data_IF_895557290119
#
_entry.id   IF_895557290119
#
_cell.length_a   1.000
_cell.length_b   1.000
_cell.length_c   1.000
_cell.angle_alpha   90.00
_cell.angle_beta   90.00
_cell.angle_gamma   90.00
#
_symmetry.space_group_name_H-M   'P 1'
#
loop_
_entity.id
_entity.type
_entity.pdbx_description
1 polymer ?
#
# COMPACT_ATOMS: atom_id res chain seq x y z
N UNK A 1 8.56 -8.34 -27.59
CA UNK A 1 8.87 -7.49 -26.62
C UNK A 1 9.64 -7.40 -25.83
N UNK A 2 10.67 -7.21 -25.55
CA UNK A 2 11.42 -7.46 -24.21
C UNK A 2 11.07 -6.60 -22.98
N UNK A 3 9.80 -6.42 -22.73
CA UNK A 3 9.36 -5.57 -21.35
C UNK A 3 9.90 -6.35 -20.29
N UNK A 4 9.49 -5.68 -18.84
CA UNK A 4 9.60 -6.23 -17.43
C UNK A 4 7.89 -6.41 -17.14
N UNK A 5 7.47 -8.19 -16.90
CA UNK A 5 6.13 -8.52 -17.36
C UNK A 5 6.47 -8.92 -15.40
N UNK A 6 5.17 -8.84 -14.71
CA UNK A 6 5.43 -9.52 -13.10
C UNK A 6 3.96 -9.55 -12.70
N UNK A 7 4.05 -10.57 -12.20
CA UNK A 7 2.91 -10.88 -11.20
C UNK A 7 2.95 -10.40 -9.88
N UNK A 8 2.16 -10.15 -9.23
CA UNK A 8 1.42 -9.31 -7.88
C UNK A 8 0.87 -10.13 -7.01
N UNK A 9 1.18 -10.64 -5.46
CA UNK A 9 -0.09 -10.97 -4.56
C UNK A 9 0.11 -10.06 -3.46
N UNK A 10 -0.86 -9.53 -2.85
CA UNK A 10 -1.07 -8.87 -1.57
C UNK A 10 -0.50 -9.46 -0.29
N UNK A 11 0.39 -10.02 0.00
CA UNK A 11 -0.06 -10.51 1.94
C UNK A 11 -0.65 -9.40 2.93
N UNK A 12 -1.57 -9.80 3.44
CA UNK A 12 -1.93 -8.75 4.48
C UNK A 12 -1.71 -9.64 5.90
N UNK A 13 -0.50 -8.94 6.31
CA UNK A 13 0.33 -9.29 7.96
C UNK A 13 -0.59 -9.02 9.17
N UNK A 14 -1.50 -8.12 9.07
CA UNK A 14 -2.32 -7.46 9.93
C UNK A 14 -3.30 -8.71 10.64
N UNK A 15 -4.28 -9.63 9.23
CA UNK A 15 -5.20 -10.69 9.83
C UNK A 15 -4.20 -11.89 10.69
N UNK A 16 -2.70 -12.02 9.98
CA UNK A 16 -1.69 -13.39 10.65
C UNK A 16 -2.24 -13.74 11.81
N UNK A 17 -2.26 -14.51 12.70
CA UNK A 17 -2.35 -15.20 14.00
C UNK A 17 -1.22 -15.05 14.70
N UNK A 18 -0.03 -14.90 14.31
CA UNK A 18 1.41 -14.77 14.32
C UNK A 18 2.33 -14.54 13.60
N UNK A 19 3.41 -14.11 14.10
CA UNK A 19 4.76 -14.09 13.28
C UNK A 19 4.75 -15.00 12.12
N UNK A 20 4.67 -16.41 12.44
CA UNK A 20 5.08 -17.24 11.85
C UNK A 20 3.83 -17.48 10.84
N UNK A 21 2.54 -17.29 11.27
CA UNK A 21 1.13 -17.69 10.16
C UNK A 21 1.93 -16.53 8.96
N UNK A 22 2.42 -15.45 9.34
CA UNK A 22 2.71 -14.16 8.21
C UNK A 22 3.42 -14.81 7.47
N UNK A 23 4.79 -15.15 7.63
CA UNK A 23 5.75 -15.79 7.00
C UNK A 23 5.45 -16.76 6.13
N UNK A 24 4.43 -17.67 6.62
CA UNK A 24 3.80 -18.72 5.92
C UNK A 24 3.72 -18.47 4.63
N UNK A 25 2.17 -16.80 5.20
CA UNK A 25 1.71 -16.32 3.85
C UNK A 25 2.54 -15.96 2.48
N UNK A 26 3.75 -15.47 2.92
CA UNK A 26 4.75 -14.93 2.13
C UNK A 26 4.95 -15.97 1.08
N UNK A 27 5.53 -17.32 2.48
CA UNK A 27 6.21 -18.21 1.55
C UNK A 27 5.13 -18.75 0.04
N UNK A 28 3.44 -18.97 0.45
CA UNK A 28 2.46 -19.27 0.09
C UNK A 28 1.87 -18.32 -1.56
N UNK A 29 2.35 -16.84 -0.91
CA UNK A 29 2.10 -16.19 -2.03
C UNK A 29 3.36 -16.08 -2.96
N UNK A 30 4.59 -16.59 -2.70
CA UNK A 30 6.06 -16.67 -3.28
C UNK A 30 5.32 -17.80 -4.60
N UNK A 31 5.05 -19.13 -3.90
CA UNK A 31 4.74 -20.03 -4.62
C UNK A 31 3.52 -20.19 -5.69
N UNK A 32 2.14 -19.18 -5.01
CA UNK A 32 1.59 -19.16 -5.89
C UNK A 32 2.30 -18.37 -7.26
N UNK A 33 2.54 -17.35 -7.15
CA UNK A 33 3.09 -16.21 -8.08
C UNK A 33 3.77 -16.97 -9.18
N UNK A 34 5.14 -18.06 -8.72
CA UNK A 34 5.60 -18.84 -9.67
C UNK A 34 4.75 -19.67 -10.11
N UNK A 35 3.70 -20.30 -10.12
CA UNK A 35 2.51 -20.86 -10.51
C UNK A 35 2.18 -20.39 -11.38
N UNK A 36 1.36 -19.21 -11.41
CA UNK A 36 1.13 -18.10 -12.40
C UNK A 36 2.12 -18.08 -13.30
N UNK A 37 3.06 -17.98 -13.16
CA UNK A 37 4.06 -17.50 -14.42
C UNK A 37 4.40 -19.27 -15.09
N UNK A 38 4.32 -19.98 -14.37
CA UNK A 38 4.54 -21.47 -15.04
C UNK A 38 3.74 -22.08 -15.77
N UNK A 39 2.24 -22.10 -15.24
CA UNK A 39 0.98 -22.99 -15.32
C UNK A 39 0.13 -21.77 -16.33
N UNK A 40 -0.33 -20.56 -16.25
CA UNK A 40 -1.12 -19.93 -16.81
C UNK A 40 -0.85 -18.88 -18.11
N UNK A 41 -1.65 -19.28 -19.41
CA UNK A 41 -1.01 -18.52 -20.39
C UNK A 41 -0.46 -17.19 -20.39
N UNK A 42 0.24 -16.78 -21.11
CA UNK A 42 0.61 -15.37 -20.90
C UNK A 42 0.98 -14.85 -22.69
N UNK A 43 0.45 -13.65 -23.08
CA UNK A 43 0.42 -13.05 -23.98
C UNK A 43 2.42 -12.54 -24.49
N UNK A 44 2.98 -12.10 -22.95
CA UNK A 44 4.31 -12.60 -22.95
C UNK A 44 4.97 -13.49 -22.48
N UNK A 45 5.03 -14.63 -23.07
CA UNK A 45 5.28 -15.58 -22.36
C UNK A 45 7.02 -16.12 -22.36
N UNK A 46 7.42 -15.91 -23.37
CA UNK A 46 9.08 -15.45 -23.58
C UNK A 46 9.73 -14.72 -22.66
N UNK A 47 9.29 -13.69 -22.55
CA UNK A 47 9.86 -12.72 -21.32
C UNK A 47 9.38 -13.33 -20.05
N UNK A 48 8.26 -13.99 -19.69
CA UNK A 48 7.52 -14.80 -19.05
C UNK A 48 8.79 -16.17 -18.42
N UNK A 49 8.90 -16.68 -18.80
CA UNK A 49 9.87 -17.86 -18.95
C UNK A 49 11.49 -17.26 -18.64
N UNK A 50 11.94 -16.59 -19.51
CA UNK A 50 13.28 -16.27 -19.01
C UNK A 50 13.56 -15.38 -18.14
N UNK A 51 12.35 -14.54 -16.65
CA UNK A 51 12.65 -13.64 -16.08
C UNK A 51 11.99 -13.93 -14.40
N UNK A 52 11.09 -14.79 -15.11
CA UNK A 52 10.01 -15.54 -14.20
C UNK A 52 9.70 -14.46 -13.07
N UNK A 53 9.36 -13.10 -13.09
CA UNK A 53 9.38 -11.80 -12.27
C UNK A 53 8.32 -12.12 -11.63
N UNK A 54 8.32 -11.94 -10.02
CA UNK A 54 7.40 -11.92 -9.17
C UNK A 54 7.28 -10.57 -8.41
N UNK A 55 6.50 -10.69 -7.55
CA UNK A 55 5.93 -8.90 -6.29
C UNK A 55 5.67 -9.36 -5.43
N UNK A 56 5.99 -10.48 -4.72
CA UNK A 56 5.61 -10.54 -3.46
C UNK A 56 5.21 -9.45 -2.37
N UNK A 57 4.10 -8.76 -2.36
CA UNK A 57 3.88 -7.30 -1.05
C UNK A 57 2.95 -7.56 -0.22
N UNK A 58 2.69 -6.11 0.46
CA UNK A 58 1.66 -6.29 1.40
C UNK A 58 0.88 -5.08 1.32
N UNK A 59 0.00 -5.04 2.49
CA UNK A 59 -0.59 -4.34 2.46
C UNK A 59 -1.48 -4.29 4.22
N UNK A 60 -2.01 -2.47 4.58
CA UNK A 60 -2.22 -2.82 5.97
C UNK A 60 -0.97 -2.81 6.79
N UNK A 61 0.24 -2.48 6.28
CA UNK A 61 1.68 -2.86 6.91
C UNK A 61 1.28 -1.61 8.52
N UNK A 62 0.58 -0.32 8.20
CA UNK A 62 0.90 0.43 9.68
C UNK A 62 -0.06 -0.43 10.69
N UNK A 63 -1.09 -0.89 10.48
CA UNK A 63 -2.27 -1.49 11.16
C UNK A 63 -1.48 -2.82 11.64
N UNK A 64 -0.72 -3.48 11.39
CA UNK A 64 0.21 -4.64 11.28
C UNK A 64 1.10 -4.21 12.89
N UNK A 65 2.06 -3.05 12.14
CA UNK A 65 2.87 -2.82 13.18
C UNK A 65 2.28 -2.35 14.33
N UNK A 66 1.27 -1.70 14.44
CA UNK A 66 0.53 -1.08 15.12
C UNK A 66 0.03 -2.68 16.56
N UNK A 67 -0.59 -3.35 15.40
CA UNK A 67 -1.78 -4.61 16.58
C UNK A 67 -0.41 -5.68 16.54
N UNK A 68 1.13 -5.88 16.56
CA UNK A 68 1.69 -7.11 16.48
C UNK A 68 2.46 -6.11 17.47
N UNK A 69 3.26 -4.51 17.53
CA UNK A 69 4.20 -4.39 17.89
C UNK A 69 4.04 -3.09 19.18
N UNK A 70 3.03 -2.66 18.36
CA UNK A 70 2.74 -1.12 19.25
C UNK A 70 2.92 -0.33 18.37
N UNK A 71 3.64 0.13 17.46
CA UNK A 71 4.20 1.09 16.88
C UNK A 71 3.38 2.03 16.29
N UNK A 72 3.47 2.77 16.36
CA UNK A 72 2.98 4.14 15.45
C UNK A 72 4.18 4.54 13.84
N UNK A 73 3.52 5.45 13.41
CA UNK A 73 4.55 5.21 12.34
C UNK A 73 5.74 6.62 12.65
N UNK A 74 5.53 7.34 13.45
CA UNK A 74 7.16 8.27 14.01
C UNK A 74 8.18 7.03 14.41
N UNK A 75 7.48 6.19 15.68
CA UNK A 75 8.26 4.61 16.10
C UNK A 75 9.03 4.13 15.10
N UNK A 76 7.99 3.83 13.76
CA UNK A 76 8.75 2.99 12.49
C UNK A 76 9.88 3.65 11.56
N UNK A 77 9.52 5.18 11.60
CA UNK A 77 10.67 5.78 10.90
C UNK A 77 12.08 6.07 11.93
N UNK A 78 12.04 5.74 13.27
CA UNK A 78 13.51 5.62 14.32
C UNK A 78 13.47 4.41 14.46
N UNK A 79 14.59 3.43 13.37
CA UNK A 79 15.23 2.45 13.45
C UNK A 79 15.38 1.54 14.35
N UNK A 80 16.30 2.33 15.19
CA UNK A 80 17.08 1.64 16.98
C UNK A 80 15.37 1.16 17.58
N UNK A 81 14.42 2.46 17.18
CA UNK A 81 13.23 1.60 18.54
C UNK A 81 12.35 0.78 18.04
N UNK A 82 12.35 0.28 16.51
CA UNK A 82 11.35 -0.08 15.99
C UNK A 82 11.90 -1.22 15.23
N UNK A 83 13.02 -1.37 15.68
CA UNK A 83 14.19 -2.39 15.02
C UNK A 83 13.66 -3.96 15.32
N UNK A 84 12.97 -4.29 15.86
CA UNK A 84 12.30 -5.64 15.84
C UNK A 84 11.25 -5.89 14.78
N UNK A 85 10.66 -5.06 14.48
CA UNK A 85 9.35 -4.45 13.62
C UNK A 85 10.12 -5.19 12.49
N UNK A 86 11.24 -3.95 12.05
CA UNK A 86 12.09 -4.25 10.74
C UNK A 86 12.65 -5.27 10.15
N UNK A 87 13.12 -6.14 11.62
CA UNK A 87 14.09 -7.30 11.39
C UNK A 87 13.27 -8.44 11.27
N UNK A 88 11.52 -8.50 11.64
CA UNK A 88 10.43 -9.07 11.32
C UNK A 88 9.89 -9.06 9.42
N UNK A 89 9.96 -7.89 9.01
CA UNK A 89 9.87 -7.66 8.06
C UNK A 89 11.16 -8.60 6.64
N UNK A 90 12.37 -8.08 7.39
CA UNK A 90 13.34 -8.98 7.00
C UNK A 90 13.42 -10.58 6.85
N UNK A 91 12.64 -11.06 8.04
CA UNK A 91 12.42 -12.42 7.78
C UNK A 91 11.54 -12.97 7.31
N UNK A 92 10.16 -11.70 6.78
CA UNK A 92 9.60 -12.39 5.86
C UNK A 92 10.53 -12.04 4.23
N UNK A 93 11.35 -11.03 4.29
CA UNK A 93 11.71 -11.15 2.94
C UNK A 93 12.83 -12.27 2.30
N UNK A 94 13.60 -12.81 3.79
CA UNK A 94 14.33 -14.00 3.39
C UNK A 94 13.61 -15.18 3.08
N UNK A 95 12.35 -14.90 4.02
CA UNK A 95 11.17 -16.30 3.75
C UNK A 95 10.36 -16.28 1.66
N UNK A 96 10.43 -15.63 1.46
CA UNK A 96 10.19 -14.99 0.05
C UNK A 96 11.55 -15.52 -0.66
N UNK A 97 12.45 -15.06 -0.32
CA UNK A 97 14.09 -15.48 -1.16
C UNK A 97 14.10 -17.03 -0.95
N UNK A 98 13.94 -17.69 -0.13
CA UNK A 98 14.10 -18.66 0.21
C UNK A 98 13.16 -19.64 -0.44
N UNK A 99 11.83 -19.14 -0.66
CA UNK A 99 10.72 -20.21 -0.85
C UNK A 99 10.79 -19.84 -2.59
N UNK A 100 11.28 -18.71 -2.89
CA UNK A 100 11.13 -18.87 -4.09
C UNK A 100 12.23 -20.06 -4.97
N UNK A 101 13.62 -19.57 -4.63
CA UNK A 101 14.71 -20.67 -4.80
C UNK A 101 14.36 -21.92 -4.74
N UNK A 102 14.29 -22.39 -3.43
CA UNK A 102 13.64 -23.81 -3.42
C UNK A 102 12.09 -24.28 -4.33
N UNK A 103 11.60 -23.81 -4.44
CA UNK A 103 10.08 -24.01 -5.34
C UNK A 103 10.43 -23.87 -7.12
N UNK A 104 11.58 -22.52 -7.88
CA UNK A 104 11.52 -22.70 -8.77
C UNK A 104 12.52 -23.97 -9.04
N UNK A 105 13.68 -24.09 -8.33
CA UNK A 105 14.21 -25.23 -8.30
C UNK A 105 13.19 -26.46 -8.50
N UNK A 106 12.59 -26.95 -7.57
CA UNK A 106 11.62 -28.37 -7.76
C UNK A 106 10.57 -28.21 -8.91
N UNK A 107 10.21 -26.97 -9.32
CA UNK A 107 9.76 -27.21 -11.10
C UNK A 107 10.56 -26.82 -12.06
N UNK A 108 11.62 -26.64 -11.90
CA UNK A 108 12.45 -26.88 -12.86
C UNK A 108 12.32 -25.26 -14.07
N UNK A 109 12.10 -24.34 -13.06
CA UNK A 109 12.04 -22.99 -13.82
C UNK A 109 12.75 -22.07 -13.04
N UNK A 110 12.66 -20.64 -13.74
CA UNK A 110 14.27 -19.74 -13.12
C UNK A 110 13.72 -19.42 -11.96
N UNK A 111 14.89 -19.20 -11.25
CA UNK A 111 14.30 -18.19 -10.19
C UNK A 111 13.80 -16.67 -10.16
N UNK A 112 12.75 -16.35 -9.98
CA UNK A 112 12.50 -15.19 -9.98
C UNK A 112 13.60 -13.57 -9.83
N UNK A 113 13.71 -13.17 -11.51
CA UNK A 113 14.52 -12.01 -11.01
C UNK A 113 14.56 -11.03 -10.39
N UNK A 114 13.18 -10.84 -9.84
CA UNK A 114 12.43 -10.11 -8.37
C UNK A 114 11.33 -11.17 -8.11
N UNK A 115 11.26 -10.44 -6.80
CA UNK A 115 10.32 -11.56 -5.62
C UNK A 115 9.31 -10.85 -4.82
N UNK A 116 10.15 -9.62 -4.26
CA UNK A 116 9.34 -8.67 -3.85
C UNK A 116 9.03 -6.81 -4.41
N UNK A 117 7.70 -6.04 -3.56
CA UNK A 117 7.59 -4.87 -4.31
C UNK A 117 6.64 -4.50 -3.10
N UNK A 118 5.88 -3.34 -2.84
CA UNK A 118 5.35 -2.70 -2.40
C UNK A 118 4.02 -2.01 -3.58
N UNK A 119 3.16 -2.13 -3.69
CA UNK A 119 2.23 -1.37 -4.95
C UNK A 119 0.92 -0.79 -4.19
N UNK A 120 0.40 0.67 -4.65
CA UNK A 120 -0.52 1.40 -4.16
C UNK A 120 -1.73 -0.09 -4.50
N UNK A 121 -1.92 -0.39 -2.98
CA UNK A 121 -2.98 -1.77 -3.04
C UNK A 121 -4.67 -1.37 -2.84
N UNK A 122 -5.13 -0.42 -3.63
CA UNK A 122 -5.78 0.65 -3.84
C UNK A 122 -7.67 -0.38 -4.15
N UNK A 123 -7.79 -1.42 -4.33
CA UNK A 123 -8.58 -2.22 -4.23
C UNK A 123 -8.98 -3.04 -3.52
N UNK A 124 -7.40 -3.94 -3.14
CA UNK A 124 -7.19 -5.20 -2.53
C UNK A 124 -7.44 -4.90 -1.34
N UNK A 125 -6.86 -3.32 -0.37
CA UNK A 125 -6.91 -2.94 0.72
C UNK A 125 -8.52 -2.53 1.29
N UNK A 126 -9.39 -2.05 0.32
CA UNK A 126 -10.09 -1.21 1.06
C UNK A 126 -10.98 -2.58 1.25
N UNK A 127 -10.97 -3.90 0.64
CA UNK A 127 -11.52 -5.24 1.12
C UNK A 127 -11.76 -5.14 2.58
N UNK A 128 -10.54 -4.51 3.23
CA UNK A 128 -10.01 -4.85 4.40
C UNK A 128 -10.08 -3.65 4.96
N UNK A 129 -10.56 -2.60 4.89
CA UNK A 129 -10.67 -0.98 5.19
C UNK A 129 -9.35 -0.95 5.52
N UNK A 130 -7.75 -1.04 5.69
CA UNK A 130 -6.54 -1.07 5.25
C UNK A 130 -5.85 -0.18 4.73
N UNK A 131 -4.80 0.23 5.59
CA UNK A 131 -3.91 1.43 4.48
C UNK A 131 -3.43 1.20 3.16
N UNK A 132 -3.33 1.36 2.46
CA UNK A 132 -2.98 1.44 0.87
C UNK A 132 -1.49 0.89 0.63
N UNK A 133 -1.15 -0.29 0.54
CA UNK A 133 0.03 -0.45 0.77
C UNK A 133 0.98 0.23 1.90
N UNK A 134 2.29 0.96 1.24
CA UNK A 134 2.88 1.47 1.92
C UNK A 134 2.40 2.88 2.63
N UNK A 135 1.73 3.40 1.70
CA UNK A 135 0.74 4.33 2.74
C UNK A 135 0.33 4.50 3.43
N UNK A 136 0.76 5.99 4.15
CA UNK A 136 0.07 6.53 5.35
C UNK A 136 -2.05 6.71 5.12
N UNK A 137 -2.86 6.49 6.20
CA UNK A 137 -4.23 6.75 6.01
C UNK A 137 -3.93 8.70 5.47
N UNK A 138 -4.43 8.31 4.28
CA UNK A 138 -4.99 9.98 3.48
C UNK A 138 -6.01 10.88 4.86
N UNK A 139 -7.06 10.45 5.06
CA UNK A 139 -7.76 10.68 6.18
C UNK A 139 -8.24 9.93 7.04
N UNK A 140 -8.62 10.74 8.37
CA UNK A 140 -9.46 9.88 9.12
C UNK A 140 -10.48 9.52 8.74
N UNK A 141 -11.66 10.12 8.36
CA UNK A 141 -13.08 10.15 7.97
C UNK A 141 -13.22 10.87 7.36
N UNK A 142 -14.02 10.11 5.77
CA UNK A 142 -14.37 10.89 4.33
C UNK A 142 -15.44 10.30 3.70
N UNK A 143 -15.99 10.87 3.21
CA UNK A 143 -17.02 10.09 2.50
C UNK A 143 -16.43 9.90 1.22
N UNK A 144 -16.47 8.28 0.87
CA UNK A 144 -16.33 7.65 -0.32
C UNK A 144 -17.37 7.58 -1.58
N UNK A 145 -16.83 7.98 -2.57
CA UNK A 145 -18.00 8.20 -3.29
C UNK A 145 -17.96 7.49 -4.81
N UNK A 146 -18.61 6.29 -4.65
CA UNK A 146 -18.69 5.19 -5.73
C UNK A 146 -20.10 5.20 -6.91
N UNK A 147 -19.10 5.13 -8.25
CA UNK A 147 -19.98 5.34 -9.58
C UNK A 147 -20.28 4.28 -10.14
N UNK A 148 -22.15 4.70 -10.20
CA UNK A 148 -22.84 3.17 -10.67
C UNK A 148 -24.05 3.82 -11.89
N UNK A 149 -23.94 2.99 -12.75
CA UNK A 149 -25.03 3.09 -13.32
C UNK A 149 -26.43 3.45 -12.53
N UNK A 150 -26.95 4.71 -13.62
CA UNK A 150 -27.93 5.19 -12.86
C UNK A 150 -29.28 4.38 -12.96
N UNK A 151 -29.56 2.95 -13.72
CA UNK A 151 -30.42 2.08 -13.87
C UNK A 151 -30.25 0.94 -12.80
N UNK A 152 -28.85 1.04 -12.26
CA UNK A 152 -28.33 -0.35 -11.31
C UNK A 152 -29.39 0.08 -10.11
N UNK A 153 -30.28 -1.16 -10.04
CA UNK A 153 -30.98 -1.47 -8.80
C UNK A 153 -30.55 -0.75 -7.50
N UNK A 154 -29.04 -1.28 -6.99
CA UNK A 154 -28.21 -0.72 -5.71
C UNK A 154 -28.34 0.84 -5.57
N UNK A 155 -28.86 1.52 -6.93
CA UNK A 155 -28.79 3.48 -6.53
C UNK A 155 -29.99 3.63 -5.68
N UNK A 156 -31.48 3.09 -6.37
CA UNK A 156 -32.17 2.89 -5.28
C UNK A 156 -32.45 2.24 -3.86
N UNK A 157 -31.59 1.48 -3.82
CA UNK A 157 -31.58 0.75 -2.75
C UNK A 157 -30.45 1.24 -1.46
N UNK A 158 -29.13 1.98 -2.12
CA UNK A 158 -29.04 2.98 -0.92
C UNK A 158 -29.53 4.13 -0.45
N UNK A 159 -30.13 4.65 -1.82
CA UNK A 159 -30.85 6.05 -1.37
C UNK A 159 -31.99 5.75 -0.63
N UNK A 160 -32.56 5.01 -0.20
CA UNK A 160 -34.03 4.55 0.38
C UNK A 160 -33.15 4.01 1.90
N UNK A 161 -31.97 4.09 1.93
CA UNK A 161 -30.79 3.52 3.31
C UNK A 161 -30.26 5.18 3.61
N UNK A 162 -30.67 5.86 3.13
CA UNK A 162 -30.24 7.45 3.65
C UNK A 162 -28.92 7.44 3.15
N UNK A 163 -28.53 6.59 2.42
CA UNK A 163 -27.24 7.13 1.81
C UNK A 163 -26.93 8.26 0.93
N UNK A 164 -26.13 9.06 1.05
CA UNK A 164 -25.85 10.48 0.01
C UNK A 164 -25.93 9.65 -1.36
N UNK A 165 -26.20 10.40 -2.72
CA UNK A 165 -26.46 10.66 -3.64
C UNK A 165 -26.25 11.81 -4.08
N UNK A 166 -25.50 11.52 -5.40
CA UNK A 166 -24.77 13.05 -6.55
C UNK A 166 -25.56 12.40 -7.95
N UNK A 167 -25.87 12.85 -8.64
CA UNK A 167 -26.11 12.55 -10.10
C UNK A 167 -25.18 13.01 -10.95
N UNK A 168 -24.56 12.57 -11.97
CA UNK A 168 -23.23 13.12 -12.18
C UNK A 168 -23.49 14.22 -13.52
N UNK A 169 -23.26 15.00 -13.55
CA UNK A 169 -23.75 16.05 -15.30
C UNK A 169 -22.54 15.54 -16.09
N UNK A 170 -21.29 15.50 -15.27
CA UNK A 170 -19.98 15.22 -16.27
C UNK A 170 -20.06 13.98 -16.67
N UNK A 171 -20.07 12.47 -16.04
CA UNK A 171 -20.28 11.42 -16.95
C UNK A 171 -21.97 11.35 -17.22
N UNK A 172 -22.58 11.47 -18.12
CA UNK A 172 -24.33 11.17 -18.35
C UNK A 172 -24.20 9.83 -18.29
N UNK A 173 -25.42 9.30 -17.30
CA UNK A 173 -25.61 7.62 -17.22
C UNK A 173 -25.44 7.09 -15.71
N UNK A 174 -24.38 8.31 -15.20
CA UNK A 174 -23.52 7.49 -14.03
C UNK A 174 -24.63 8.55 -12.31
N UNK A 175 -24.06 7.66 -11.82
CA UNK A 175 -24.98 8.13 -10.07
C UNK A 175 -23.75 7.88 -9.53
N UNK A 176 -23.05 8.82 -8.35
CA UNK A 176 -22.35 8.52 -7.48
C UNK A 176 -23.45 8.61 -5.87
N UNK A 177 -22.87 7.18 -5.41
CA UNK A 177 -23.44 6.78 -3.96
C UNK A 177 -21.79 7.06 -3.02
N UNK A 178 -22.42 8.04 -1.85
CA UNK A 178 -21.50 8.20 -0.92
C UNK A 178 -21.56 7.10 0.13
N UNK A 179 -20.57 6.59 0.62
CA UNK A 179 -20.05 6.33 1.63
C UNK A 179 -19.81 6.36 3.03
N UNK A 180 -19.67 6.62 4.01
CA UNK A 180 -19.12 7.72 5.14
C UNK A 180 -17.90 5.86 5.36
N UNK A 181 -16.84 6.43 5.14
CA UNK A 181 -15.86 5.83 5.58
C UNK A 181 -14.57 6.01 6.64
N UNK A 182 -14.16 5.27 7.48
CA UNK A 182 -13.16 5.42 8.45
C UNK A 182 -12.24 4.13 8.33
N UNK A 183 -10.98 4.65 8.17
CA UNK A 183 -10.13 3.12 7.66
C UNK A 183 -9.92 2.71 9.10
N UNK A 184 -9.95 1.54 8.95
CA UNK A 184 -9.60 -0.02 10.16
C UNK A 184 -8.28 0.82 11.27
N UNK A 185 -7.22 1.79 10.94
CA UNK A 185 -5.87 2.13 11.55
C UNK A 185 -6.78 3.53 12.49
N UNK A 186 -8.01 3.69 12.24
CA UNK A 186 -8.53 5.14 13.65
C UNK A 186 -9.01 4.28 14.29
N UNK A 187 -9.69 3.00 14.25
CA UNK A 187 -10.05 2.45 14.94
C UNK A 187 -9.35 1.59 16.42
N UNK A 188 -8.06 1.19 15.75
CA UNK A 188 -7.03 0.34 16.41
C UNK A 188 -6.32 1.22 18.21
N UNK A 189 -6.62 2.46 18.48
CA UNK A 189 -6.72 2.96 19.63
C UNK A 189 -5.65 3.70 19.74
N UNK A 190 -4.95 4.08 18.77
CA UNK A 190 -3.65 4.69 18.64
C UNK A 190 -3.56 6.64 19.18
N UNK A 191 -4.81 6.87 19.57
CA UNK A 191 -4.76 8.16 20.60
C UNK A 191 -4.22 9.31 19.11
N UNK A 192 -3.65 9.89 19.80
CA UNK A 192 -2.44 11.61 18.74
C UNK A 192 -1.57 10.90 18.31
N UNK A 193 -1.45 9.59 18.24
CA UNK A 193 -0.29 8.79 17.51
C UNK A 193 -0.70 8.75 15.92
N UNK A 194 -1.76 8.85 16.09
CA UNK A 194 -1.98 8.43 14.52
C UNK A 194 -1.56 9.47 13.50
N UNK A 195 -0.83 9.22 12.56
CA UNK A 195 0.06 10.16 11.25
C UNK A 195 -0.91 10.03 10.03
N UNK A 196 -1.19 10.38 9.56
CA UNK A 196 -2.08 10.95 7.97
C UNK A 196 -0.74 11.21 7.36
N UNK A 197 -1.26 11.17 5.39
CA UNK A 197 -0.50 11.36 4.75
C UNK A 197 -0.24 13.14 4.86
N UNK A 198 -0.98 13.79 5.43
CA UNK A 198 -0.78 15.36 5.29
C UNK A 198 -0.22 15.68 6.38
N UNK A 199 -0.05 14.84 7.44
CA UNK A 199 0.64 15.15 8.93
C UNK A 199 1.95 14.77 8.90
N UNK A 200 2.57 13.96 8.16
CA UNK A 200 3.61 13.34 7.86
C UNK A 200 4.31 14.26 6.91
N UNK A 201 5.69 14.96 7.64
CA UNK A 201 6.86 15.95 6.80
C UNK A 201 6.92 15.03 5.80
N UNK A 202 7.90 15.44 4.24
CA UNK A 202 8.19 14.93 3.45
C UNK A 202 9.55 13.77 3.66
N UNK A 203 10.34 14.03 5.19
CA UNK A 203 11.60 13.90 5.38
C UNK A 203 10.93 12.43 5.72
N UNK A 204 10.14 12.50 6.89
CA UNK A 204 9.55 11.22 7.71
C UNK A 204 8.85 10.20 6.37
N UNK A 205 8.62 10.93 5.09
CA UNK A 205 7.83 10.04 4.12
C UNK A 205 8.91 8.70 3.69
N UNK A 206 10.32 10.51 3.61
CA UNK A 206 11.55 9.32 2.87
C UNK A 206 12.29 8.76 3.88
N UNK A 207 12.07 8.53 4.78
CA UNK A 207 12.83 7.89 5.90
C UNK A 207 12.31 6.33 5.84
N UNK A 208 10.81 6.33 5.88
CA UNK A 208 9.95 5.19 5.68
C UNK A 208 10.21 4.38 4.62
N UNK A 209 10.37 5.43 3.18
CA UNK A 209 10.62 4.44 2.17
C UNK A 209 12.35 4.07 2.60
N UNK A 210 13.35 4.46 2.74
CA UNK A 210 14.32 4.09 3.16
C UNK A 210 14.54 2.65 3.74
N UNK A 211 13.76 2.82 5.19
CA UNK A 211 13.58 1.85 5.64
C UNK A 211 12.96 0.51 4.83
N UNK A 212 11.95 0.92 4.41
CA UNK A 212 11.12 -0.60 3.65
C UNK A 212 11.97 -0.64 2.33
N UNK A 213 12.88 0.08 1.82
CA UNK A 213 14.06 -0.44 0.56
C UNK A 213 15.32 -1.60 1.25
N UNK A 214 15.24 -1.27 2.76
CA UNK A 214 16.68 -1.65 2.86
C UNK A 214 15.94 -3.15 3.97
N UNK A 215 14.59 -2.76 4.56
CA UNK A 215 14.36 -4.37 5.50
C UNK A 215 13.66 -5.44 4.71
N UNK A 216 12.24 -4.91 3.25
CA UNK A 216 11.69 -5.34 2.78
C UNK A 216 12.45 -5.78 1.26
N UNK A 217 12.61 -4.65 0.24
CA UNK A 217 13.16 -4.31 -0.82
C UNK A 217 14.25 -5.39 -1.07
N UNK A 218 15.74 -4.59 -0.76
CA UNK A 218 16.50 -5.58 -0.65
C UNK A 218 17.03 -5.95 0.71
N UNK A 219 16.38 -6.68 1.85
CA UNK A 219 16.63 -7.37 3.08
C UNK A 219 17.51 -7.17 3.41
N UNK A 220 17.72 -7.86 4.63
CA UNK A 220 19.08 -8.24 5.60
C UNK A 220 18.99 -9.44 5.94
N UNK A 221 20.25 -10.10 6.29
CA UNK A 221 20.46 -11.55 7.22
C UNK A 221 19.87 -11.36 8.89
N UNK A 222 20.04 -12.29 9.59
CA UNK A 222 19.99 -12.21 10.96
C UNK A 222 20.45 -10.85 11.49
N UNK A 223 21.73 -10.52 11.47
CA UNK A 223 22.64 -9.58 12.07
C UNK A 223 22.45 -7.96 11.67
N UNK A 224 21.15 -8.43 10.60
CA UNK A 224 21.17 -7.12 10.05
C UNK A 224 22.12 -6.24 8.60
N UNK A 225 22.74 -7.15 8.36
CA UNK A 225 23.43 -6.86 6.80
C UNK A 225 22.78 -6.90 5.92
N UNK A 226 23.26 -6.17 4.65
CA UNK A 226 22.12 -6.64 3.58
C UNK A 226 22.68 -7.83 2.70
N UNK A 227 21.89 -8.34 1.98
CA UNK A 227 21.34 -9.99 1.23
C UNK A 227 22.33 -9.95 0.28
N UNK A 228 22.65 -10.28 -0.38
CA UNK A 228 23.84 -11.05 -1.40
C UNK A 228 23.17 -10.11 -2.65
N UNK A 229 22.07 -10.66 -2.54
CA UNK A 229 21.56 -10.40 -3.75
C UNK A 229 20.15 -9.47 -3.70
N UNK A 230 20.14 -8.54 -4.53
CA UNK A 230 18.96 -7.59 -4.65
C UNK A 230 18.51 -7.95 -5.70
N UNK A 231 17.08 -9.19 -4.90
CA UNK A 231 16.20 -9.27 -5.98
C UNK A 231 14.75 -8.52 -5.66
N UNK A 232 14.79 -7.30 -4.89
CA UNK A 232 13.81 -6.51 -4.70
C UNK A 232 13.12 -5.69 -5.57
N UNK A 233 12.54 -5.77 -6.10
CA UNK A 233 11.45 -4.48 -6.97
C UNK A 233 11.76 -3.12 -6.54
N UNK A 234 10.93 -2.41 -6.63
CA UNK A 234 10.48 -1.33 -5.96
C UNK A 234 9.13 -1.26 -4.85
N UNK A 235 9.18 0.07 -4.30
CA UNK A 235 7.85 0.61 -3.01
C UNK A 235 7.29 2.01 -4.02
N UNK A 236 6.20 1.18 -3.98
CA UNK A 236 5.54 2.51 -5.19
C UNK A 236 4.58 3.22 -3.82
N UNK A 237 4.97 4.17 -4.05
CA UNK A 237 4.43 5.46 -2.98
C UNK A 237 4.62 7.19 -3.42
N UNK A 238 3.15 7.74 -3.21
CA UNK A 238 3.05 8.79 -3.90
C UNK A 238 3.20 9.92 -2.22
N UNK A 239 4.22 10.57 -2.22
CA UNK A 239 4.86 11.36 -0.73
C UNK A 239 4.25 12.56 -1.19
N UNK A 240 3.06 12.93 -0.41
CA UNK A 240 2.31 14.12 -0.09
C UNK A 240 2.73 15.37 0.62
N UNK A 241 2.81 16.32 -0.05
CA UNK A 241 3.58 17.79 0.88
C UNK A 241 2.86 19.04 0.82
N UNK A 242 2.34 19.95 1.72
CA UNK A 242 1.67 21.12 1.73
C UNK A 242 2.84 22.08 1.05
N UNK A 243 1.89 22.40 -0.48
CA UNK A 243 2.95 23.47 -0.58
C UNK A 243 2.88 24.89 0.00
N UNK A 244 1.67 25.08 0.30
CA UNK A 244 1.93 26.69 1.71
C UNK A 244 2.96 26.80 2.17
N UNK A 245 3.23 25.54 2.82
CA UNK A 245 4.11 25.26 3.65
C UNK A 245 6.08 24.72 3.21
N UNK A 246 6.03 24.50 2.21
CA UNK A 246 6.84 23.86 1.24
C UNK A 246 6.95 24.55 0.27
N UNK A 247 8.06 25.67 0.76
CA UNK A 247 8.66 26.59 -0.78
C UNK A 247 9.60 25.52 -2.13
N UNK A 248 8.94 26.08 -3.36
CA UNK A 248 10.39 25.71 -4.19
C UNK A 248 11.53 25.28 -3.58
N UNK A 249 12.44 26.16 -3.25
CA UNK A 249 13.59 26.00 -2.56
C UNK A 249 13.97 24.71 -1.25
N UNK A 250 13.01 24.31 -0.61
CA UNK A 250 12.74 23.82 -0.06
C UNK A 250 13.01 21.69 -0.89
N UNK A 251 11.68 22.29 -1.35
CA UNK A 251 11.15 21.19 -2.31
C UNK A 251 12.19 20.82 -2.92
N UNK A 252 13.02 21.32 -3.97
CA UNK A 252 14.21 21.35 -4.82
C UNK A 252 15.30 20.27 -3.79
N UNK A 253 15.75 21.29 -2.79
CA UNK A 253 16.79 20.46 -1.47
C UNK A 253 16.53 19.31 -1.45
N UNK A 254 14.80 18.84 -0.85
CA UNK A 254 14.12 17.33 -0.58
C UNK A 254 15.15 16.23 -1.39
N UNK A 255 14.57 17.26 -3.06
CA UNK A 255 14.69 16.07 -3.81
C UNK A 255 15.87 15.36 -4.18
N UNK A 256 16.50 16.41 -4.07
CA UNK A 256 18.26 16.18 -5.03
C UNK A 256 18.96 15.41 -3.25
N UNK A 257 17.93 15.20 -1.96
CA UNK A 257 19.16 14.88 -1.08
C UNK A 257 18.75 13.57 -0.88
N UNK A 258 17.41 13.22 -1.24
CA UNK A 258 16.61 12.02 -0.63
C UNK A 258 16.21 11.18 -1.85
N UNK A 259 15.72 11.04 -3.08
CA UNK A 259 15.52 10.77 -3.80
C UNK A 259 16.30 9.79 -4.60
N UNK A 260 18.09 10.38 -4.37
CA UNK A 260 18.99 9.37 -4.71
C UNK A 260 19.24 8.26 -3.91
N UNK A 261 18.29 8.29 -2.83
CA UNK A 261 18.43 7.22 -1.57
C UNK A 261 17.75 5.77 -1.57
N UNK A 262 16.43 6.20 -2.99
CA UNK A 262 15.46 5.59 -2.62
C UNK A 262 15.30 5.08 -4.25
N UNK A 263 15.36 4.04 -5.09
CA UNK A 263 14.84 3.37 -6.23
C UNK A 263 13.79 4.45 -6.58
N UNK A 264 13.16 4.78 -6.06
CA UNK A 264 11.50 5.05 -6.55
C UNK A 264 10.84 5.88 -5.65
N UNK A 265 10.21 7.31 -6.31
CA UNK A 265 9.05 7.75 -5.28
C UNK A 265 8.80 9.21 -6.09
N UNK A 266 6.86 9.41 -6.07
CA UNK A 266 6.52 9.91 -6.84
C UNK A 266 6.32 10.60 -5.87
N UNK A 267 6.51 12.21 -6.66
CA UNK A 267 5.81 13.18 -4.97
C UNK A 267 4.42 14.18 -5.89
N UNK A 268 3.75 14.26 -4.65
CA UNK A 268 2.18 15.19 -5.64
C UNK A 268 2.16 16.29 -4.42
N UNK A 269 1.81 17.46 -4.59
CA UNK A 269 1.17 18.55 -3.94
C UNK A 269 -0.04 18.28 -3.47
N UNK A 270 -0.73 18.39 -1.99
CA UNK A 270 -1.82 18.48 -1.77
C UNK A 270 -2.08 19.84 -2.52
N UNK A 271 -3.94 19.18 -3.24
CA UNK A 271 -4.65 20.28 -3.83
C UNK A 271 -5.86 20.10 -3.37
N UNK A 272 -6.26 21.09 -2.86
CA UNK A 272 -7.27 21.85 -2.19
C UNK A 272 -8.65 22.58 -2.71
N UNK A 273 -8.12 22.62 -3.89
CA UNK A 273 -9.06 23.16 -5.14
C UNK A 273 -9.38 21.61 -6.43
N UNK A 274 -10.83 21.61 -6.25
CA UNK A 274 -11.28 20.09 -7.41
C UNK A 274 -11.23 21.36 -8.48
N UNK A 275 -10.41 20.46 -9.77
CA UNK A 275 -10.92 20.84 -11.12
C UNK A 275 -12.72 20.17 -11.43
N UNK A 276 -13.17 19.12 -10.83
CA UNK A 276 -14.24 17.87 -11.01
C UNK A 276 -15.27 18.65 -9.91
N UNK A 277 -16.35 17.85 -10.44
CA UNK A 277 -17.51 17.89 -9.87
C UNK A 277 -17.69 17.67 -8.44
N UNK A 278 -16.67 16.40 -8.11
CA UNK A 278 -16.50 15.95 -6.99
C UNK A 278 -15.44 15.07 -6.39
N UNK A 279 -14.53 14.90 -5.38
CA UNK A 279 -13.37 14.04 -5.30
C UNK A 279 -14.21 12.42 -4.71
N UNK A 280 -13.39 11.15 -5.67
CA UNK A 280 -13.61 10.21 -5.27
C UNK A 280 -13.76 10.01 -3.18
N UNK A 281 -13.15 10.85 -2.88
CA UNK A 281 -12.33 10.70 -1.51
C UNK A 281 -12.30 12.29 -0.69
N UNK A 282 -13.84 12.45 -0.41
CA UNK A 282 -14.66 13.78 0.17
C UNK A 282 -14.04 13.55 1.87
N UNK A 283 -13.16 15.05 1.68
CA UNK A 283 -13.00 14.89 3.25
C UNK A 283 -14.49 15.73 3.97
N UNK A 284 -14.93 15.26 5.38
CA UNK A 284 -15.94 15.87 5.98
C UNK A 284 -15.65 15.98 7.54
N UNK A 285 -16.28 17.06 8.05
CA UNK A 285 -15.95 17.43 9.67
C UNK A 285 -16.58 16.09 10.11
N UNK A 286 -15.89 15.69 11.25
CA UNK A 286 -17.00 14.81 12.38
C UNK A 286 -17.95 15.01 12.49
N UNK A 287 -18.63 16.28 12.61
CA UNK A 287 -19.82 16.85 12.82
C UNK A 287 -21.13 16.17 11.50
N UNK A 288 -20.52 16.19 10.49
CA UNK A 288 -21.17 15.96 9.41
C UNK A 288 -20.95 14.37 9.13
N UNK A 289 -19.88 14.02 8.87
CA UNK A 289 -19.66 12.38 9.09
C UNK A 289 -20.91 11.67 10.05
N UNK A 290 -20.78 12.33 11.30
CA UNK A 290 -21.59 11.56 12.30
C UNK A 290 -23.34 11.70 11.83
N UNK A 291 -23.81 12.94 11.61
CA UNK A 291 -24.63 12.91 11.04
C UNK A 291 -25.25 11.61 9.82
N UNK A 292 -24.39 11.53 8.89
CA UNK A 292 -24.18 10.75 7.83
C UNK A 292 -24.55 9.55 7.95
N UNK A 293 -23.62 9.42 9.41
CA UNK A 293 -23.96 7.49 9.41
C UNK A 293 -25.27 7.53 10.84
N UNK A 294 -25.92 8.65 11.47
CA UNK A 294 -26.69 8.62 11.84
C UNK A 294 -28.00 8.50 11.30
N UNK A 295 -28.40 9.03 10.18
CA UNK A 295 -29.06 8.99 8.59
C UNK A 295 -29.13 7.50 7.91
N UNK A 296 -27.88 6.54 7.95
CA UNK A 296 -28.39 5.44 7.16
C UNK A 296 -28.73 4.07 7.63
#
# INVERSE_FOLDING_TARGET
MLGGYCVIADVVPYFAPSVEAAEEAFRVAARALIRVNTFMDSLYEREVKRTNRIGVGMTGIHEYAWNAFGYAFRDLIDEEKSKDFWMTLARFKRAVNDEAEKYSKFLGVNVPHTNTTIKPAGTTSKLFSLSEGAHLPAMREYIRWVQFRNDDPLVKKYKKLGYPIKELKSYPGTTAVGFPTQPEICSLGMDDRLVTASEATPEEQFKWLMLLEKYWIVGVDEEGKPLTEDRGNQVSYTLKYDPSVVSYRKFASMIRKYQPLVKTCSVMPKIDVTAYEYQPEEAVTISQFTQIVNEI
#
